data_IF_716667657375
#
_entry.id   IF_716667657375
#
_cell.length_a   1.000
_cell.length_b   1.000
_cell.length_c   1.000
_cell.angle_alpha   90.00
_cell.angle_beta   90.00
_cell.angle_gamma   90.00
#
_symmetry.space_group_name_H-M   'P 1'
#
loop_
_entity.id
_entity.type
_entity.pdbx_description
1 polymer ?
#
# COMPACT_ATOMS: atom_id res chain seq x y z
N UNK A 1 -9.82 -10.63 9.53
CA UNK A 1 -10.59 -9.98 10.45
C UNK A 1 -10.77 -8.78 10.01
N UNK A 2 -10.39 -8.00 9.46
CA UNK A 2 -10.38 -6.47 9.16
C UNK A 2 -11.58 -6.89 7.72
N UNK A 3 -11.54 -7.73 6.83
CA UNK A 3 -11.96 -8.03 6.14
C UNK A 3 -13.83 -8.82 5.83
N UNK A 4 -13.45 -9.04 7.44
CA UNK A 4 -14.82 -9.74 7.29
C UNK A 4 -15.86 -9.34 8.11
N UNK A 5 -15.65 -7.86 9.04
CA UNK A 5 -16.24 -6.86 9.12
C UNK A 5 -16.15 -5.35 8.38
N UNK A 6 -16.73 -5.67 7.21
CA UNK A 6 -16.83 -4.60 6.63
C UNK A 6 -16.28 -3.44 6.61
N UNK A 7 -14.64 -3.55 7.09
CA UNK A 7 -13.94 -2.43 7.49
C UNK A 7 -13.10 -1.84 6.70
N UNK A 8 -12.58 -3.38 5.38
CA UNK A 8 -11.56 -3.23 4.74
C UNK A 8 -11.71 -2.61 3.21
N UNK A 9 -12.39 -1.24 3.33
CA UNK A 9 -13.10 0.00 2.72
C UNK A 9 -11.32 0.66 2.49
N UNK A 10 -10.57 0.16 3.11
CA UNK A 10 -9.41 1.50 3.62
C UNK A 10 -7.59 0.81 2.40
N UNK A 11 -7.74 -0.87 2.69
CA UNK A 11 -6.79 -1.75 2.16
C UNK A 11 -6.99 -2.25 0.79
N UNK A 12 -8.09 -2.08 0.59
CA UNK A 12 -9.13 -2.47 -0.75
C UNK A 12 -8.39 -2.25 -2.00
N UNK A 13 -7.56 -1.89 -2.51
CA UNK A 13 -7.11 -1.92 -4.09
C UNK A 13 -6.97 -3.24 -4.48
N UNK A 14 -8.27 -4.39 -4.60
CA UNK A 14 -8.28 -5.31 -5.63
C UNK A 14 -9.15 -4.23 -7.09
N UNK A 15 -8.35 -4.10 -8.24
CA UNK A 15 -8.98 -3.74 -9.20
C UNK A 15 -9.85 -4.63 -9.65
N UNK A 16 -11.53 -4.14 -10.02
CA UNK A 16 -12.32 -5.06 -10.53
C UNK A 16 -11.80 -6.30 -11.50
N UNK A 17 -11.33 -6.52 -11.69
CA UNK A 17 -10.42 -6.94 -12.97
C UNK A 17 -8.67 -8.36 -12.85
N UNK A 18 -8.92 -8.72 -11.06
CA UNK A 18 -8.13 -9.78 -10.65
C UNK A 18 -8.65 -10.99 -10.37
N UNK A 19 -8.55 -12.01 -11.55
CA UNK A 19 -8.81 -13.21 -11.54
C UNK A 19 -9.37 -13.95 -9.72
N UNK A 20 -10.30 -14.04 -9.57
CA UNK A 20 -10.88 -14.72 -8.30
C UNK A 20 -10.15 -15.06 -7.31
N UNK A 21 -9.45 -15.74 -6.82
CA UNK A 21 -8.15 -15.71 -5.77
C UNK A 21 -7.77 -14.48 -5.18
N UNK A 22 -7.51 -13.65 -6.55
CA UNK A 22 -6.49 -12.22 -6.39
C UNK A 22 -7.46 -11.27 -5.42
N UNK A 23 -9.03 -11.39 -5.59
CA UNK A 23 -9.94 -11.08 -5.08
C UNK A 23 -9.64 -10.94 -3.69
N UNK A 24 -8.93 -11.76 -2.90
CA UNK A 24 -8.44 -11.84 -1.42
C UNK A 24 -7.80 -11.31 -1.34
N UNK A 25 -6.73 -10.89 -1.98
CA UNK A 25 -5.01 -10.59 -1.36
C UNK A 25 -5.58 -9.02 -0.85
N UNK A 26 -4.73 -8.89 0.06
CA UNK A 26 -4.16 -7.58 0.88
C UNK A 26 -3.23 -7.05 0.32
N UNK A 27 -3.31 -5.71 -0.87
CA UNK A 27 -2.30 -5.00 -1.07
C UNK A 27 -1.49 -4.30 0.10
N UNK A 28 0.06 -4.01 0.12
CA UNK A 28 0.48 -2.71 0.68
C UNK A 28 1.42 -2.65 0.13
N UNK A 29 1.67 -1.48 0.13
CA UNK A 29 3.23 -0.73 -0.34
C UNK A 29 4.38 -0.05 0.85
N UNK A 30 5.32 -0.32 0.68
CA UNK A 30 6.42 -0.07 1.72
C UNK A 30 6.38 1.36 1.78
N UNK A 31 6.86 1.96 2.86
CA UNK A 31 7.21 3.26 3.58
C UNK A 31 6.68 4.55 3.27
N UNK A 32 5.88 4.03 1.70
CA UNK A 32 4.98 5.29 0.98
C UNK A 32 4.01 4.92 0.28
N UNK A 33 2.59 5.36 0.13
CA UNK A 33 1.74 4.72 -0.27
C UNK A 33 2.03 4.53 -1.90
N UNK A 34 0.97 4.39 -2.88
CA UNK A 34 1.30 4.40 -3.88
C UNK A 34 0.41 5.82 -4.81
N UNK A 35 1.52 6.96 -4.37
CA UNK A 35 0.71 8.27 -4.91
C UNK A 35 0.13 8.06 -6.02
N UNK A 36 0.09 7.62 -7.01
CA UNK A 36 -0.04 7.96 -8.39
C UNK A 36 -1.48 7.21 -8.15
N UNK A 37 -1.57 6.27 -8.20
CA UNK A 37 -3.42 5.17 -7.71
C UNK A 37 -4.03 6.09 -6.51
N UNK A 38 -3.16 6.77 -5.63
CA UNK A 38 -3.67 6.78 -4.47
C UNK A 38 -4.65 8.52 -4.77
N UNK A 39 -3.53 9.33 -5.74
CA UNK A 39 -4.07 10.70 -6.19
C UNK A 39 -5.36 10.69 -7.11
N UNK A 40 -5.37 9.51 -7.80
CA UNK A 40 -6.47 9.89 -8.97
C UNK A 40 -7.50 9.14 -8.09
N UNK A 41 -7.58 8.80 -7.21
CA UNK A 41 -8.63 8.11 -6.42
C UNK A 41 -9.24 9.38 -5.50
N UNK A 42 -8.42 10.07 -4.82
CA UNK A 42 -8.72 11.36 -3.96
C UNK A 42 -9.59 12.32 -5.02
N UNK A 43 -9.12 12.67 -6.23
CA UNK A 43 -9.73 13.52 -7.67
C UNK A 43 -11.38 12.67 -7.35
N UNK A 44 -11.47 11.12 -7.55
CA UNK A 44 -12.70 10.87 -8.39
C UNK A 44 -13.38 10.54 -7.06
N UNK A 45 -12.95 10.27 -5.83
CA UNK A 45 -14.19 10.09 -4.85
C UNK A 45 -13.94 11.08 -3.72
N UNK A 46 -13.00 11.90 -3.85
CA UNK A 46 -12.53 12.33 -2.12
C UNK A 46 -11.82 12.14 -1.35
N UNK A 47 -11.67 12.72 -0.45
CA UNK A 47 -10.82 12.97 0.50
C UNK A 47 -11.39 11.72 1.77
N UNK A 48 -12.28 10.68 1.91
CA UNK A 48 -12.70 10.26 2.81
C UNK A 48 -11.71 8.82 2.56
N UNK A 49 -10.59 9.25 2.96
CA UNK A 49 -9.11 7.79 2.96
C UNK A 49 -8.37 8.10 3.92
N UNK A 50 -8.34 7.01 4.63
CA UNK A 50 -6.90 6.87 5.47
C UNK A 50 -6.01 6.45 5.01
N UNK A 51 -4.52 6.58 5.99
CA UNK A 51 -3.63 5.49 5.45
C UNK A 51 -3.20 4.85 6.74
N UNK A 52 -3.11 3.38 6.71
CA UNK A 52 -2.61 2.64 7.64
C UNK A 52 -1.24 2.26 7.63
N UNK A 53 -0.53 2.68 8.60
CA UNK A 53 1.07 2.02 8.83
C UNK A 53 0.94 0.84 9.62
N UNK A 54 1.92 -0.09 9.31
CA UNK A 54 2.09 -1.46 10.06
C UNK A 54 3.39 -1.84 10.23
N UNK A 55 3.94 -2.30 11.32
CA UNK A 55 5.05 -2.65 11.64
C UNK A 55 5.91 -3.86 10.37
N UNK A 56 6.63 -3.68 9.95
CA UNK A 56 7.31 -4.20 9.08
C UNK A 56 7.51 -5.40 9.51
N UNK A 57 8.00 -5.90 10.69
CA UNK A 57 8.03 -7.04 11.00
C UNK A 57 6.53 -7.96 10.27
N UNK A 58 5.98 -7.95 10.22
CA UNK A 58 4.73 -8.19 9.36
C UNK A 58 5.12 -8.96 8.41
N UNK A 59 5.70 -8.78 7.51
CA UNK A 59 7.05 -9.48 6.63
C UNK A 59 7.59 -10.91 7.10
N UNK A 60 7.76 -10.90 8.41
CA UNK A 60 8.72 -12.29 8.96
C UNK A 60 6.85 -12.97 9.28
N UNK A 61 6.28 -12.69 10.02
CA UNK A 61 5.28 -12.92 10.24
C UNK A 61 4.30 -14.17 9.59
N UNK A 62 4.39 -14.17 8.51
CA UNK A 62 3.19 -14.81 7.41
C UNK A 62 4.03 -14.65 5.50
N UNK A 63 3.28 -15.19 4.54
CA UNK A 63 3.90 -15.19 3.43
C UNK A 63 3.47 -13.57 2.64
N UNK A 64 4.33 -13.36 2.06
CA UNK A 64 4.24 -11.97 1.27
C UNK A 64 4.79 -12.47 -0.48
N UNK A 65 4.54 -11.58 -1.52
CA UNK A 65 5.01 -11.59 -2.69
C UNK A 65 5.08 -10.31 -3.00
N UNK A 66 6.53 -10.16 -3.47
CA UNK A 66 7.05 -8.65 -3.53
C UNK A 66 6.86 -8.37 -5.14
N UNK A 67 6.13 -7.05 -5.73
CA UNK A 67 5.88 -6.91 -6.94
C UNK A 67 7.01 -5.73 -7.49
N UNK A 68 7.47 -5.08 -8.36
CA UNK A 68 8.69 -4.39 -8.66
C UNK A 68 7.51 -3.26 -9.36
N UNK A 69 6.45 -3.57 -10.15
CA UNK A 69 5.07 -3.08 -10.73
C UNK A 69 3.97 -3.63 -9.92
N UNK A 70 2.68 -2.85 -10.45
CA UNK A 70 1.58 -2.96 -9.80
C UNK A 70 1.55 -4.42 -10.38
N UNK A 71 0.96 -5.46 -9.29
CA UNK A 71 0.24 -7.00 -9.65
C UNK A 71 -0.37 -7.11 -10.86
N UNK A 72 -1.42 -5.80 -10.85
CA UNK A 72 -2.22 -6.08 -11.98
C UNK A 72 -1.99 -5.90 -13.34
N UNK A 73 -0.17 -5.46 -13.15
CA UNK A 73 0.67 -5.47 -14.93
C UNK A 73 0.90 -7.06 -15.17
N UNK A 74 1.02 -8.34 -14.38
CA UNK A 74 1.32 -9.03 -14.90
C UNK A 74 0.27 -10.22 -15.06
N UNK A 75 -0.66 -10.19 -14.48
CA UNK A 75 -2.67 -10.52 -14.73
C UNK A 75 -2.52 -10.70 -16.22
N UNK A 76 -1.89 -10.09 -16.66
CA UNK A 76 -2.33 -10.62 -18.51
C UNK A 76 -0.94 -11.59 -18.91
N UNK A 77 -0.33 -11.71 -18.16
CA UNK A 77 0.76 -13.43 -18.69
C UNK A 77 0.26 -14.11 -18.29
N UNK A 78 -0.15 -15.14 -19.48
CA UNK A 78 -0.13 -16.40 -19.13
C UNK A 78 0.19 -17.66 -17.67
N UNK A 79 1.26 -17.44 -17.47
CA UNK A 79 2.06 -17.80 -16.42
C UNK A 79 1.23 -17.42 -14.98
N UNK A 80 0.67 -16.34 -14.59
CA UNK A 80 0.11 -15.36 -13.48
C UNK A 80 -1.33 -15.83 -13.40
N UNK A 81 -2.34 -15.88 -14.62
CA UNK A 81 -3.42 -16.29 -14.62
C UNK A 81 -3.97 -17.74 -13.64
N UNK A 82 -2.50 -18.94 -13.19
CA UNK A 82 -2.80 -19.57 -12.75
C UNK A 82 -2.53 -19.86 -10.81
N UNK A 83 -1.21 -19.00 -11.25
CA UNK A 83 -0.30 -19.52 -9.81
C UNK A 83 0.87 -18.52 -9.91
N UNK A 84 0.33 -17.56 -8.55
CA UNK A 84 1.52 -17.04 -8.61
C UNK A 84 3.09 -17.65 -8.33
N UNK A 85 4.01 -16.83 -8.81
CA UNK A 85 5.49 -17.53 -8.99
C UNK A 85 6.19 -17.45 -7.14
N UNK A 86 6.66 -18.95 -6.77
CA UNK A 86 7.12 -19.01 -5.67
C UNK A 86 8.43 -17.97 -5.23
N UNK A 87 9.10 -17.45 -6.61
CA UNK A 87 9.87 -16.96 -6.67
C UNK A 87 9.91 -15.11 -6.00
N UNK A 88 8.59 -15.08 -6.30
CA UNK A 88 8.05 -13.39 -5.61
C UNK A 88 7.65 -13.61 -4.04
N UNK A 89 8.39 -14.62 -3.10
CA UNK A 89 8.45 -14.19 -1.93
C UNK A 89 9.52 -14.18 -1.37
N UNK A 90 10.89 -14.30 -1.82
CA UNK A 90 12.00 -14.23 -1.60
C UNK A 90 12.62 -13.39 -1.16
N UNK A 91 13.45 -13.12 -0.18
CA UNK A 91 14.35 -12.08 0.44
C UNK A 91 14.97 -11.40 -0.81
N UNK A 92 15.30 -12.11 -1.78
CA UNK A 92 16.11 -11.48 -2.97
C UNK A 92 14.64 -10.11 -3.75
N UNK A 93 13.93 -11.10 -4.20
CA UNK A 93 12.40 -10.29 -4.65
C UNK A 93 12.49 -8.89 -3.88
N UNK A 94 12.30 -8.95 -2.54
CA UNK A 94 12.27 -8.25 -1.65
C UNK A 94 13.38 -6.79 -1.82
N UNK A 95 14.75 -7.20 -2.14
CA UNK A 95 15.58 -6.25 -2.27
C UNK A 95 15.07 -6.22 -3.75
N UNK A 96 14.85 -6.55 -4.90
CA UNK A 96 14.81 -6.15 -5.70
C UNK A 96 14.04 -4.68 -5.86
N UNK A 97 12.83 -4.54 -5.15
CA UNK A 97 12.43 -3.21 -4.53
C UNK A 97 12.67 -1.79 -4.57
N UNK A 98 14.37 -1.97 -4.25
CA UNK A 98 15.44 -0.95 -3.98
C UNK A 98 16.59 -1.27 -4.94
N UNK A 99 16.29 -1.85 -6.26
CA UNK A 99 17.20 -2.01 -6.98
C UNK A 99 17.30 -0.97 -8.00
N UNK A 100 17.95 -0.44 -9.36
CA UNK A 100 17.80 0.27 -10.49
C UNK A 100 16.64 -0.35 -10.95
N UNK A 101 15.18 -0.42 -12.05
CA UNK A 101 14.77 -0.72 -12.81
C UNK A 101 15.03 -0.76 -14.07
N UNK A 102 14.87 -1.39 -14.89
CA UNK A 102 15.34 -1.10 -16.57
C UNK A 102 14.60 0.59 -17.26
N UNK A 103 13.89 1.35 -16.93
CA UNK A 103 13.56 2.51 -17.23
C UNK A 103 14.23 3.67 -16.22
N UNK A 104 14.64 3.42 -15.01
CA UNK A 104 15.11 4.35 -13.78
C UNK A 104 16.19 3.83 -13.07
N UNK A 105 17.40 4.72 -13.04
CA UNK A 105 17.85 4.37 -11.72
C UNK A 105 17.78 5.55 -10.80
N UNK A 106 18.17 4.56 -9.31
CA UNK A 106 17.73 5.34 -7.92
C UNK A 106 18.19 6.28 -7.61
N UNK A 107 19.88 6.28 -8.33
CA UNK A 107 20.60 8.04 -8.02
C UNK A 107 20.04 9.10 -8.19
N UNK A 108 18.81 9.10 -9.40
CA UNK A 108 18.53 10.40 -10.10
C UNK A 108 17.45 10.57 -9.87
N UNK A 109 16.49 9.58 -8.76
CA UNK A 109 15.17 9.76 -7.97
C UNK A 109 15.13 10.73 -6.83
N UNK A 110 16.79 10.34 -6.04
CA UNK A 110 17.16 11.45 -4.66
C UNK A 110 16.47 11.01 -3.52
N UNK A 111 15.83 9.50 -3.49
CA UNK A 111 14.82 8.77 -2.84
C UNK A 111 15.45 8.63 -1.89
N UNK A 112 14.66 8.43 -0.33
CA UNK A 112 15.24 7.95 0.87
C UNK A 112 15.25 6.45 0.74
N UNK A 113 16.34 5.56 1.00
CA UNK A 113 16.91 4.04 0.95
C UNK A 113 15.59 3.31 1.61
N UNK A 114 15.16 3.37 2.50
CA UNK A 114 13.97 2.80 2.62
C UNK A 114 12.81 2.73 1.53
N UNK A 115 12.47 3.64 0.91
CA UNK A 115 11.73 4.14 -0.27
C UNK A 115 11.75 2.96 -1.46
N UNK A 116 10.78 1.85 -1.91
CA UNK A 116 10.73 1.16 -3.15
C UNK A 116 11.41 2.31 -4.43
N UNK A 117 12.45 2.45 -5.19
CA UNK A 117 12.36 2.62 -6.71
C UNK A 117 11.62 2.86 -7.79
N UNK A 118 10.84 2.17 -7.58
CA UNK A 118 9.23 2.25 -8.05
C UNK A 118 7.98 2.74 -7.47
N UNK A 119 7.58 4.01 -7.39
CA UNK A 119 6.66 4.38 -6.50
C UNK A 119 5.04 3.42 -6.44
N UNK A 120 4.38 2.53 -7.39
CA UNK A 120 3.79 1.53 -7.28
C UNK A 120 4.48 -0.26 -7.52
N UNK A 121 5.20 -0.02 -6.41
CA UNK A 121 5.50 -1.06 -5.78
C UNK A 121 4.88 -2.06 -5.26
N UNK A 122 4.36 -2.90 -4.78
CA UNK A 122 3.22 -3.64 -4.22
C UNK A 122 4.11 -4.91 -3.66
N UNK A 123 3.20 -4.70 -2.32
CA UNK A 123 3.11 -6.10 -1.50
C UNK A 123 1.98 -7.14 -1.23
N UNK A 124 1.90 -8.37 -1.41
CA UNK A 124 0.41 -8.59 -1.40
C UNK A 124 0.59 -10.39 -0.21
N UNK A 125 -0.27 -10.55 0.32
CA UNK A 125 -0.36 -11.17 0.93
C UNK A 125 -2.10 -11.66 0.75
N UNK A 126 -2.27 -13.35 0.89
CA UNK A 126 -3.53 -13.63 0.98
C UNK A 126 -3.94 -14.34 2.57
N UNK A 127 -3.30 -13.59 3.82
CA UNK A 127 -3.64 -13.95 4.78
C UNK A 127 -3.99 -13.15 5.40
N UNK A 128 -4.64 -13.10 6.53
CA UNK A 128 -5.04 -11.68 7.62
C UNK A 128 -4.13 -11.64 8.58
N UNK A 129 -3.96 -10.00 8.27
CA UNK A 129 -3.09 -9.46 8.80
C UNK A 129 -3.23 -8.84 10.25
N UNK A 130 -2.51 -9.37 11.49
CA UNK A 130 -2.85 -8.39 12.90
C UNK A 130 -3.18 -7.31 13.18
N UNK A 131 -4.37 -6.93 13.32
CA UNK A 131 -4.53 -5.30 13.61
C UNK A 131 -3.47 -5.01 14.53
N UNK A 132 -3.31 -5.69 15.75
CA UNK A 132 -1.92 -5.48 16.70
C UNK A 132 -0.63 -4.86 15.98
N UNK A 133 -0.37 -5.42 14.78
CA UNK A 133 0.92 -4.84 14.12
C UNK A 133 0.35 -3.49 13.25
N UNK A 134 -0.79 -3.05 13.61
CA UNK A 134 -0.98 -1.45 13.63
C UNK A 134 -0.38 -0.46 13.87
N UNK A 135 0.70 0.20 13.29
CA UNK A 135 1.40 1.66 14.57
C UNK A 135 0.33 2.94 14.47
N UNK A 136 -0.14 3.11 13.56
CA UNK A 136 -0.54 4.29 13.08
C UNK A 136 -1.87 4.44 12.67
N UNK A 137 -2.81 5.31 12.55
CA UNK A 137 -3.86 5.83 11.29
C UNK A 137 -3.76 6.91 11.16
N UNK A 138 -3.63 7.25 9.88
CA UNK A 138 -2.78 8.87 9.21
C UNK A 138 -4.55 9.36 8.42
N UNK A 139 -4.77 10.55 9.24
CA UNK A 139 -6.22 11.39 8.43
C UNK A 139 -5.49 12.28 7.63
N UNK A 140 -6.48 13.20 6.71
CA UNK A 140 -6.28 14.08 5.90
C UNK A 140 -6.05 15.08 6.68
N UNK A 141 -6.97 15.33 7.65
CA UNK A 141 -7.23 16.83 8.09
C UNK A 141 -8.18 16.39 9.49
N UNK A 142 -7.54 17.31 10.50
CA UNK A 142 -8.89 17.35 11.99
C UNK A 142 -10.31 17.00 11.59
N UNK A 143 -10.80 17.49 10.31
CA UNK A 143 -12.43 17.52 10.36
C UNK A 143 -12.42 15.92 9.68
N UNK A 144 -11.69 15.17 8.95
CA UNK A 144 -12.14 14.27 8.91
C UNK A 144 -12.10 13.17 9.99
N UNK A 145 -10.69 13.13 10.75
CA UNK A 145 -10.77 12.06 11.65
C UNK A 145 -11.86 12.32 12.69
N UNK A 146 -12.36 13.42 13.08
CA UNK A 146 -13.36 13.88 14.29
C UNK A 146 -14.73 13.33 13.44
N UNK A 147 -14.68 13.51 11.95
CA UNK A 147 -16.02 13.08 11.25
C UNK A 147 -15.99 11.59 11.81
N UNK A 148 -14.84 10.59 11.37
CA UNK A 148 -14.76 9.10 11.39
C UNK A 148 -15.07 9.18 12.96
N UNK A 149 -14.25 9.62 13.81
CA UNK A 149 -14.52 9.62 15.59
C UNK A 149 -15.61 9.16 15.84
N UNK A 150 -16.81 10.16 15.45
CA UNK A 150 -18.02 9.92 16.16
C UNK A 150 -19.14 9.48 15.91
N UNK A 151 -18.16 8.56 14.47
CA UNK A 151 -19.38 7.58 13.46
C UNK A 151 -18.55 6.22 14.12
N UNK A 152 -17.51 6.25 14.96
CA UNK A 152 -17.13 5.37 15.44
C UNK A 152 -16.23 4.87 16.82
N UNK A 153 -16.95 6.09 17.59
CA UNK A 153 -16.64 6.02 19.16
C UNK A 153 -16.00 4.57 19.89
N UNK A 154 -17.16 4.00 19.35
CA UNK A 154 -16.65 2.51 20.12
C UNK A 154 -15.79 1.89 19.72
N UNK A 155 -15.12 1.96 18.42
CA UNK A 155 -13.92 0.98 18.43
C UNK A 155 -12.46 2.08 18.27
N UNK A 156 -12.74 3.17 18.17
CA UNK A 156 -11.58 4.32 18.52
C UNK A 156 -11.52 4.25 19.62
N UNK A 157 -12.20 3.74 20.88
CA UNK A 157 -11.81 4.03 22.47
C UNK A 157 -11.16 2.19 22.75
N UNK A 158 -11.43 1.35 21.72
CA UNK A 158 -10.55 0.10 22.25
C UNK A 158 -9.32 0.05 21.93
N UNK A 159 -8.49 0.89 20.80
CA UNK A 159 -7.30 1.27 20.59
C UNK A 159 -6.71 2.00 21.53
N UNK A 160 -5.22 1.90 20.65
CA UNK A 160 -4.63 3.26 21.26
C UNK A 160 -4.98 4.50 21.21
N UNK A 161 -4.84 5.48 21.96
CA UNK A 161 -4.72 6.85 21.15
C UNK A 161 -4.10 7.27 20.93
N UNK A 162 -2.43 6.49 20.92
CA UNK A 162 -1.52 7.28 20.33
C UNK A 162 -1.47 6.76 18.63
N UNK A 163 -2.29 5.94 18.13
CA UNK A 163 -1.94 5.18 17.15
C UNK A 163 -2.40 6.43 16.32
N UNK A 164 -3.45 7.49 16.47
CA UNK A 164 -4.24 8.36 15.79
C UNK A 164 -3.45 9.54 15.15
N UNK A 165 -3.65 9.93 13.79
CA UNK A 165 -2.33 11.08 13.40
C UNK A 165 -3.56 11.48 12.33
N UNK A 166 -3.43 13.28 12.24
CA UNK A 166 -3.61 14.01 11.55
C UNK A 166 -2.44 14.45 10.55
N UNK A 167 -1.86 14.01 9.35
CA UNK A 167 -0.93 14.40 8.20
C UNK A 167 -0.97 14.61 7.07
N UNK A 168 -0.42 15.30 6.51
CA UNK A 168 -0.87 15.53 5.13
C UNK A 168 0.30 14.55 4.04
N UNK A 169 1.34 14.19 4.77
CA UNK A 169 2.71 13.41 3.92
C UNK A 169 2.34 12.46 3.88
N UNK A 170 0.97 11.54 3.55
CA UNK A 170 0.65 10.03 3.06
C UNK A 170 -0.19 10.37 1.99
N UNK A 171 -0.73 12.08 1.79
CA UNK A 171 -1.82 12.44 1.11
C UNK A 171 -1.39 13.27 -0.18
N UNK A 172 0.10 13.20 -0.14
CA UNK A 172 1.13 14.51 -1.30
C UNK A 172 1.50 13.45 -1.84
N UNK A 173 2.10 13.78 -3.05
CA UNK A 173 2.66 13.31 -3.61
C UNK A 173 4.71 12.51 -3.45
N UNK A 174 4.82 11.78 -3.54
CA UNK A 174 5.88 11.31 -2.88
C UNK A 174 7.24 12.19 -3.48
N UNK A 175 8.70 12.46 -3.04
CA UNK A 175 9.33 13.38 -3.09
C UNK A 175 10.06 13.59 -4.53
N UNK A 176 10.05 12.65 -5.02
CA UNK A 176 10.43 11.96 -6.13
C UNK A 176 9.86 12.36 -7.48
N UNK A 177 8.33 12.77 -7.10
CA UNK A 177 7.32 12.70 -8.05
C UNK A 177 7.32 13.90 -9.19
N UNK A 178 8.40 14.54 -9.05
CA UNK A 178 9.28 15.47 -10.72
C UNK A 178 10.02 14.89 -10.97
N UNK A 179 10.67 14.07 -10.30
CA UNK A 179 11.81 13.09 -10.96
C UNK A 179 11.25 11.85 -12.26
N UNK A 180 10.16 11.00 -11.07
CA UNK A 180 9.91 10.25 -11.77
C UNK A 180 8.84 11.09 -13.20
N UNK A 181 8.25 11.85 -13.30
CA UNK A 181 7.66 12.37 -14.05
C UNK A 181 8.17 12.72 -15.41
N UNK A 182 9.46 13.26 -14.88
CA UNK A 182 10.59 13.49 -16.30
C UNK A 182 10.96 12.23 -17.15
N UNK A 183 10.81 10.95 -16.19
CA UNK A 183 11.58 9.87 -16.59
C UNK A 183 10.59 8.86 -17.87
N UNK A 184 9.07 9.37 -17.73
CA UNK A 184 8.14 8.78 -18.42
C UNK A 184 7.35 9.67 -20.06
N UNK A 185 8.35 10.27 -19.99
CA UNK A 185 8.53 11.01 -21.54
C UNK A 185 9.28 10.75 -22.28
#
# INVERSE_FOLDING_TARGET
QLKSEGRTRFVRFNPPYLPGYWQNAISFNISFPNYRLFYNLQEQRGYDWVVLLFDINILLSQPFYYFIYPAANLIHTPIFATEISPKLQTFEAFEELFQDTENVRRAFLQIPDCYPTHPQSEVLTFQPVSVNALLEVHFYNDYKFNQWFMQNTALAMTMDKNIWQVSLEFFSPRCDYLNWKSTQR
#
